data_IF_134322540763
#
_entry.id   IF_134322540763
#
_cell.length_a   1.000
_cell.length_b   1.000
_cell.length_c   1.000
_cell.angle_alpha   90.00
_cell.angle_beta   90.00
_cell.angle_gamma   90.00
#
_symmetry.space_group_name_H-M   'P 1'
#
loop_
_entity.id
_entity.type
_entity.pdbx_description
1 polymer ?
#
# COMPACT_ATOMS: atom_id res chain seq x y z
N UNK A 1 20.10 22.85 -12.55
CA UNK A 1 19.03 21.63 -11.87
C UNK A 1 19.65 20.10 -12.01
N UNK A 2 19.91 19.70 -10.38
CA UNK A 2 20.79 18.33 -10.35
C UNK A 2 19.77 17.23 -11.32
N UNK A 3 20.71 16.56 -12.19
CA UNK A 3 20.26 15.62 -13.39
C UNK A 3 18.98 14.75 -12.49
N UNK A 4 19.60 14.55 -11.41
CA UNK A 4 18.55 13.40 -10.24
C UNK A 4 17.43 13.47 -9.84
N UNK A 5 16.92 14.54 -10.01
CA UNK A 5 15.76 15.00 -9.64
C UNK A 5 14.13 14.99 -11.09
N UNK A 6 14.80 14.77 -11.75
CA UNK A 6 14.46 14.82 -13.38
C UNK A 6 14.20 13.44 -13.74
N UNK A 7 14.92 12.45 -13.38
CA UNK A 7 14.82 10.79 -13.36
C UNK A 7 14.10 10.40 -12.64
N UNK A 8 13.63 11.08 -11.18
CA UNK A 8 12.38 10.56 -10.63
C UNK A 8 11.30 11.39 -10.58
N UNK A 9 11.51 12.08 -10.96
CA UNK A 9 10.11 12.75 -11.95
C UNK A 9 9.46 11.95 -13.44
N UNK A 10 10.04 11.63 -13.87
CA UNK A 10 10.55 10.77 -15.12
C UNK A 10 9.14 9.28 -14.37
N UNK A 11 10.23 8.60 -13.80
CA UNK A 11 9.82 7.14 -13.27
C UNK A 11 8.01 7.52 -12.44
N UNK A 12 8.12 8.61 -11.45
CA UNK A 12 6.50 9.09 -11.02
C UNK A 12 5.75 8.99 -12.64
N UNK A 13 5.95 9.60 -13.66
CA UNK A 13 5.71 10.08 -14.60
C UNK A 13 4.96 8.43 -15.08
N UNK A 14 6.15 7.67 -15.59
CA UNK A 14 5.40 6.34 -16.19
C UNK A 14 4.44 5.27 -14.60
N UNK A 15 4.61 5.66 -13.30
CA UNK A 15 3.41 5.35 -12.25
C UNK A 15 2.38 5.70 -12.54
N UNK A 16 2.15 7.11 -12.66
CA UNK A 16 0.98 7.83 -13.03
C UNK A 16 0.64 7.37 -14.79
N UNK A 17 1.23 7.44 -15.21
CA UNK A 17 0.27 6.65 -16.80
C UNK A 17 -0.27 4.99 -16.35
N UNK A 18 0.69 4.81 -15.69
CA UNK A 18 0.02 3.20 -15.66
C UNK A 18 -0.92 2.95 -14.65
N UNK A 19 -1.11 3.76 -13.65
CA UNK A 19 -2.44 3.59 -12.68
C UNK A 19 -3.84 4.50 -13.45
N UNK A 20 -3.45 5.22 -14.79
CA UNK A 20 -4.46 5.94 -15.30
C UNK A 20 -4.70 5.16 -16.67
N UNK A 21 -3.84 4.00 -16.82
CA UNK A 21 -4.40 2.84 -17.97
C UNK A 21 -5.16 2.07 -17.15
N UNK A 22 -4.86 1.70 -15.69
CA UNK A 22 -6.08 0.67 -14.92
C UNK A 22 -7.08 1.53 -14.54
N UNK A 23 -7.11 2.69 -14.36
CA UNK A 23 -8.53 3.51 -14.16
C UNK A 23 -9.36 3.50 -15.08
N UNK A 24 -8.32 3.56 -16.36
CA UNK A 24 -9.51 3.68 -17.87
C UNK A 24 -9.92 2.21 -17.96
N UNK A 25 -9.17 0.92 -17.94
CA UNK A 25 -9.71 0.03 -17.81
C UNK A 25 -10.75 -0.63 -16.72
N UNK A 26 -11.45 0.12 -16.27
CA UNK A 26 -12.58 -0.29 -15.15
C UNK A 26 -12.18 -1.61 -14.18
N UNK A 27 -10.74 -1.29 -13.80
CA UNK A 27 -10.32 -2.29 -12.70
C UNK A 27 -10.42 -1.73 -11.59
N UNK A 28 -11.89 -0.72 -11.24
CA UNK A 28 -12.10 -0.70 -9.86
C UNK A 28 -12.17 -0.99 -8.78
N UNK A 29 -12.11 -2.55 -8.90
CA UNK A 29 -12.28 -3.62 -8.12
C UNK A 29 -10.97 -3.91 -7.13
N UNK A 30 -9.30 -3.60 -8.01
CA UNK A 30 -8.42 -3.89 -7.21
C UNK A 30 -8.34 -2.74 -6.19
N UNK A 31 -8.64 -1.44 -6.04
CA UNK A 31 -8.92 -0.23 -5.35
C UNK A 31 -9.13 -0.66 -3.62
N UNK A 32 -10.76 -1.42 -3.70
CA UNK A 32 -11.14 -1.82 -2.63
C UNK A 32 -10.41 -3.45 -1.76
N UNK A 33 -9.76 -4.17 -2.65
CA UNK A 33 -8.61 -4.98 -2.75
C UNK A 33 -7.49 -4.70 -1.62
N UNK A 34 -6.81 -3.81 -2.58
CA UNK A 34 -5.85 -2.75 -2.09
C UNK A 34 -5.70 -2.30 -0.81
N UNK A 35 -6.99 -1.67 -0.84
CA UNK A 35 -7.40 -1.05 0.81
C UNK A 35 -7.68 -1.62 1.87
N UNK A 36 -8.06 -2.91 1.56
CA UNK A 36 -8.10 -3.79 2.64
C UNK A 36 -7.17 -4.81 2.96
N UNK A 37 -5.95 -4.90 2.30
CA UNK A 37 -4.54 -4.82 2.51
C UNK A 37 -3.42 -4.00 3.52
N UNK A 38 -3.64 -2.99 2.73
CA UNK A 38 -3.25 -1.84 3.52
C UNK A 38 -3.93 -1.46 5.18
N UNK A 39 -5.35 -1.70 5.19
CA UNK A 39 -5.98 -1.64 6.33
C UNK A 39 -5.30 -3.08 7.52
N UNK A 40 -5.28 -4.08 6.96
CA UNK A 40 -5.11 -5.52 7.73
C UNK A 40 -3.11 -5.41 7.78
N UNK A 41 -2.75 -4.52 6.97
CA UNK A 41 -0.93 -4.21 7.15
C UNK A 41 -0.79 -2.95 8.22
N UNK A 42 -1.72 -2.03 8.71
CA UNK A 42 -2.34 -1.70 9.41
C UNK A 42 -2.57 -1.81 10.77
N UNK A 43 -3.22 -3.10 10.91
CA UNK A 43 -3.59 -3.73 11.79
C UNK A 43 -2.92 -4.37 12.54
N UNK A 44 -2.04 -5.52 11.73
CA UNK A 44 -0.85 -5.80 11.84
C UNK A 44 0.03 -4.86 12.85
N UNK A 45 0.61 -3.84 12.63
CA UNK A 45 1.57 -2.83 12.85
C UNK A 45 1.13 -2.24 14.26
N UNK A 46 -0.25 -1.98 14.27
CA UNK A 46 -0.72 -1.80 16.04
C UNK A 46 -0.84 -3.20 16.33
N UNK A 47 -0.85 -4.10 16.29
CA UNK A 47 -1.12 -5.61 16.47
C UNK A 47 0.06 -5.91 17.31
N UNK A 48 0.72 -5.70 17.20
CA UNK A 48 2.52 -5.83 17.03
C UNK A 48 2.69 -4.93 18.34
N UNK A 49 2.63 -3.96 18.06
CA UNK A 49 2.34 -2.86 18.98
C UNK A 49 1.61 -3.33 20.45
N UNK A 50 0.77 -4.18 20.49
CA UNK A 50 -0.57 -4.29 21.72
C UNK A 50 0.04 -5.17 22.45
N UNK A 51 0.21 -5.17 24.16
CA UNK A 51 0.25 -5.36 24.89
C UNK A 51 -0.87 -7.01 24.96
N UNK A 52 -1.34 -6.78 24.34
CA UNK A 52 -2.43 -8.00 23.58
C UNK A 52 -2.15 -9.17 22.96
N UNK A 53 -0.63 -9.42 22.49
CA UNK A 53 -0.02 -10.09 21.78
C UNK A 53 0.70 -11.33 22.25
N UNK A 54 1.01 -10.93 23.31
CA UNK A 54 1.13 -12.49 24.42
C UNK A 54 -0.31 -13.17 25.03
N UNK A 55 -1.28 -12.33 25.15
CA UNK A 55 -2.80 -13.27 25.73
C UNK A 55 -2.91 -14.39 24.45
N UNK A 56 -2.80 -13.70 23.19
CA UNK A 56 -2.79 -14.65 22.05
C UNK A 56 -2.22 -15.97 22.07
N UNK A 57 -0.61 -15.73 22.37
CA UNK A 57 -0.15 -17.36 22.57
C UNK A 57 -0.19 -17.68 23.62
N UNK A 58 -0.83 -17.18 24.85
CA UNK A 58 -1.04 -18.21 26.08
C UNK A 58 -2.62 -18.86 26.38
N UNK A 59 -2.85 -18.59 25.23
CA UNK A 59 -4.81 -19.03 25.20
C UNK A 59 -4.65 -20.83 24.34
N UNK A 60 -3.58 -20.95 23.73
CA UNK A 60 -3.29 -22.11 22.98
C UNK A 60 -1.98 -22.68 23.39
#
# INVERSE_FOLDING_TARGET
MPKFLTSISQRLGIVKELFSFLAKEKMWWLVPIVAALLLLGLLLIFAQSSVVAPFIYTLF
#
